data_IF_123396699711
#
_entry.id   IF_123396699711
#
_cell.length_a   1.000
_cell.length_b   1.000
_cell.length_c   1.000
_cell.angle_alpha   90.00
_cell.angle_beta   90.00
_cell.angle_gamma   90.00
#
_symmetry.space_group_name_H-M   'P 1'
#
loop_
_entity.id
_entity.type
_entity.pdbx_description
1 polymer ?
#
# COMPACT_ATOMS: atom_id res chain seq x y z
N UNK A 1 -10.42 18.57 -9.55
CA UNK A 1 -9.30 17.43 -9.10
C UNK A 1 -9.69 16.37 -10.13
N UNK A 2 -8.38 16.62 -11.11
CA UNK A 2 -8.52 15.14 -11.64
C UNK A 2 -8.39 13.90 -11.57
N UNK A 3 -9.02 13.22 -12.09
CA UNK A 3 -8.77 11.70 -11.50
C UNK A 3 -7.90 11.64 -12.54
N UNK A 4 -6.86 10.86 -12.15
CA UNK A 4 -5.23 10.71 -13.21
C UNK A 4 -5.69 8.92 -13.49
N UNK A 5 -5.94 8.56 -14.68
CA UNK A 5 -6.01 7.15 -15.16
C UNK A 5 -4.99 6.34 -14.65
N UNK A 6 -4.99 5.51 -13.58
CA UNK A 6 -4.35 4.81 -12.46
C UNK A 6 -3.70 3.14 -12.73
N UNK A 7 -4.52 2.95 -14.06
CA UNK A 7 -4.18 1.61 -14.56
C UNK A 7 -2.63 0.99 -14.15
N UNK A 8 -1.70 2.10 -15.21
CA UNK A 8 -0.63 1.68 -15.55
C UNK A 8 0.39 2.56 -14.70
N UNK A 9 0.18 3.44 -13.78
CA UNK A 9 1.16 4.66 -13.46
C UNK A 9 1.05 3.87 -11.89
N UNK A 10 2.72 3.83 -11.45
CA UNK A 10 2.60 3.50 -10.34
C UNK A 10 2.58 4.53 -9.27
N UNK A 11 2.14 5.19 -7.95
CA UNK A 11 1.92 5.97 -6.93
C UNK A 11 3.95 6.88 -6.87
N UNK A 12 4.70 5.94 -7.15
CA UNK A 12 5.89 6.99 -7.76
C UNK A 12 6.19 7.63 -8.66
N UNK A 13 5.43 7.19 -9.36
CA UNK A 13 5.48 8.00 -11.21
C UNK A 13 4.65 9.00 -11.05
N UNK A 14 3.36 9.54 -9.90
CA UNK A 14 2.11 9.93 -9.89
C UNK A 14 2.81 11.09 -9.07
N UNK A 15 4.16 10.88 -8.02
CA UNK A 15 4.72 11.09 -7.20
C UNK A 15 5.67 12.16 -8.20
N UNK A 16 6.44 11.42 -9.32
CA UNK A 16 7.08 12.33 -9.59
C UNK A 16 6.27 13.17 -10.51
N UNK A 17 6.12 12.80 -11.62
CA UNK A 17 4.62 13.96 -12.55
C UNK A 17 4.54 14.68 -11.03
N UNK A 18 4.18 15.08 -10.23
CA UNK A 18 3.67 16.11 -8.92
C UNK A 18 5.17 16.95 -8.39
N UNK A 19 6.12 16.22 -8.03
CA UNK A 19 7.28 16.86 -7.35
C UNK A 19 8.47 17.22 -8.05
N UNK A 20 8.41 16.11 -9.14
CA UNK A 20 9.76 16.19 -9.91
C UNK A 20 10.40 14.19 -9.22
N UNK A 21 11.84 14.35 -9.52
CA UNK A 21 12.39 12.88 -9.15
C UNK A 21 12.09 12.78 -7.92
N UNK A 22 11.96 11.75 -7.28
CA UNK A 22 11.59 11.09 -5.60
C UNK A 22 12.31 9.92 -5.50
N UNK A 23 13.01 9.49 -4.43
CA UNK A 23 14.02 8.54 -3.90
C UNK A 23 13.01 8.30 -2.59
N UNK A 24 13.48 6.85 -2.41
CA UNK A 24 13.56 6.48 -1.18
C UNK A 24 14.26 6.55 -0.20
N UNK A 25 13.77 6.70 1.33
CA UNK A 25 14.69 6.78 2.37
C UNK A 25 14.61 5.60 3.25
N UNK A 26 14.94 4.39 3.25
CA UNK A 26 14.66 3.45 3.69
C UNK A 26 15.37 4.07 5.65
N UNK A 27 14.62 4.55 6.72
CA UNK A 27 14.65 4.41 7.97
C UNK A 27 14.72 3.13 9.14
N UNK A 28 13.97 2.15 8.47
CA UNK A 28 14.25 0.87 9.27
C UNK A 28 13.52 -0.13 8.45
N UNK A 29 14.44 -1.32 8.31
CA UNK A 29 14.18 -2.80 7.77
C UNK A 29 14.60 -3.77 8.45
N UNK A 30 13.66 -4.49 9.13
CA UNK A 30 14.07 -5.82 9.59
C UNK A 30 12.84 -6.57 9.34
N UNK A 31 12.90 -8.06 9.98
CA UNK A 31 11.85 -9.11 9.49
C UNK A 31 10.57 -9.02 9.30
N UNK A 32 10.21 -7.83 10.20
CA UNK A 32 8.70 -7.61 10.49
C UNK A 32 8.20 -6.78 9.90
N UNK A 33 9.15 -5.63 9.97
CA UNK A 33 8.67 -4.41 9.34
C UNK A 33 9.81 -3.60 8.63
N UNK A 34 9.16 -2.66 7.47
CA UNK A 34 10.29 -1.87 7.04
C UNK A 34 9.32 -0.48 6.73
N UNK A 35 9.90 0.59 7.08
CA UNK A 35 10.10 2.16 7.04
C UNK A 35 10.46 3.08 6.20
N UNK A 36 9.53 3.51 5.43
CA UNK A 36 10.15 4.54 4.43
C UNK A 36 9.95 5.85 4.23
N UNK A 37 10.67 6.81 3.85
CA UNK A 37 9.97 7.95 3.17
C UNK A 37 9.74 8.15 1.95
N UNK A 38 9.21 8.67 1.12
CA UNK A 38 9.65 8.57 -0.38
C UNK A 38 9.26 9.91 -0.43
N UNK A 39 10.66 10.39 -0.77
CA UNK A 39 10.87 12.22 -0.69
C UNK A 39 11.31 12.33 -1.94
N UNK A 40 11.23 14.12 -2.49
CA UNK A 40 11.51 14.39 -3.27
C UNK A 40 12.85 15.13 -3.40
N UNK A 41 13.48 16.17 -4.23
CA UNK A 41 14.58 16.45 -4.24
C UNK A 41 15.52 17.54 -3.31
N UNK A 42 14.44 18.49 -2.62
CA UNK A 42 14.68 18.81 -1.44
C UNK A 42 14.50 18.27 -0.24
N UNK A 43 14.49 16.46 -0.03
CA UNK A 43 14.06 16.21 1.13
C UNK A 43 12.92 16.39 1.91
N UNK A 44 11.72 16.76 1.03
CA UNK A 44 10.34 16.72 2.05
C UNK A 44 9.99 15.48 1.09
N UNK A 45 9.38 14.92 2.58
CA UNK A 45 8.84 13.63 2.23
C UNK A 45 7.68 13.63 2.07
N UNK A 46 7.04 13.17 0.35
CA UNK A 46 6.03 13.22 0.22
C UNK A 46 4.97 12.36 0.22
N UNK A 47 5.50 10.64 0.54
CA UNK A 47 4.76 9.67 1.14
C UNK A 47 5.62 9.02 2.30
N UNK A 48 4.85 8.89 3.76
CA UNK A 48 5.16 8.10 3.86
C UNK A 48 5.07 6.15 4.27
N UNK A 49 5.60 5.28 4.48
CA UNK A 49 4.83 4.33 4.06
C UNK A 49 5.88 3.31 5.11
N UNK A 50 4.54 2.07 5.49
CA UNK A 50 5.29 1.16 6.35
C UNK A 50 4.44 -0.35 5.59
N UNK A 51 5.61 -0.89 5.54
CA UNK A 51 5.23 -2.12 4.90
C UNK A 51 5.41 -3.35 6.14
N UNK A 52 4.22 -4.04 6.01
CA UNK A 52 4.45 -5.08 7.10
C UNK A 52 4.63 -6.35 6.12
N UNK A 53 5.51 -7.18 6.41
CA UNK A 53 5.78 -8.57 5.60
C UNK A 53 5.09 -9.66 5.85
N UNK A 54 4.95 -10.33 4.67
CA UNK A 54 3.97 -11.55 5.08
C UNK A 54 4.42 -12.56 3.67
N UNK A 55 5.38 -12.26 3.21
CA UNK A 55 6.20 -12.92 1.77
C UNK A 55 6.84 -14.40 2.46
N UNK A 56 7.47 -15.09 2.05
CA UNK A 56 8.18 -16.69 2.14
C UNK A 56 9.88 -15.72 2.06
N UNK A 57 10.10 -15.52 3.07
CA UNK A 57 11.77 -15.12 3.83
C UNK A 57 12.85 -16.43 2.80
N UNK A 58 11.95 -17.93 2.71
CA UNK A 58 13.14 -18.43 1.92
C UNK A 58 12.95 -18.48 0.43
N UNK A 59 12.07 -17.78 -0.43
CA UNK A 59 12.60 -17.51 -1.82
C UNK A 59 13.66 -16.64 -2.13
N UNK A 60 14.82 -17.24 -2.84
CA UNK A 60 15.47 -16.08 -3.25
C UNK A 60 15.33 -14.89 -4.01
N UNK A 61 14.46 -15.21 -4.78
CA UNK A 61 14.04 -14.46 -5.85
C UNK A 61 13.68 -13.11 -4.77
N UNK A 62 12.26 -13.07 -3.69
CA UNK A 62 11.87 -12.16 -3.38
C UNK A 62 12.80 -11.77 -1.91
N UNK A 63 14.04 -12.38 -1.73
CA UNK A 63 15.02 -11.73 -0.52
C UNK A 63 15.65 -10.84 -1.50
N UNK A 64 16.43 -11.40 -2.95
CA UNK A 64 16.72 -10.12 -3.42
C UNK A 64 16.50 -8.99 -3.91
N UNK A 65 14.89 -9.11 -4.19
CA UNK A 65 14.55 -7.80 -4.14
C UNK A 65 13.67 -6.98 -3.42
N UNK A 66 13.80 -7.81 -1.86
CA UNK A 66 13.90 -7.01 -0.54
C UNK A 66 14.98 -6.10 0.02
N UNK A 67 16.23 -7.12 -0.37
CA UNK A 67 17.44 -6.42 -0.27
C UNK A 67 17.94 -5.06 -1.17
N UNK A 68 17.26 -5.06 -2.58
CA UNK A 68 17.32 -3.94 -3.42
C UNK A 68 16.40 -2.76 -2.89
N UNK A 69 15.25 -3.28 -2.49
CA UNK A 69 14.82 -2.15 -1.79
C UNK A 69 14.98 -1.72 -0.41
N UNK A 70 15.89 -2.48 0.77
CA UNK A 70 16.21 -2.00 1.46
C UNK A 70 17.51 -0.96 1.03
N UNK A 71 18.15 -1.15 -0.01
CA UNK A 71 19.16 -0.13 -0.33
C UNK A 71 19.15 0.81 -0.66
N UNK A 72 17.56 1.61 -1.02
CA UNK A 72 17.15 2.70 -1.54
C UNK A 72 15.94 2.58 -2.75
N UNK A 73 15.89 1.13 -3.05
CA UNK A 73 14.94 0.90 -4.22
C UNK A 73 13.36 1.20 -4.15
N UNK A 74 12.55 1.80 -4.84
CA UNK A 74 11.29 1.99 -4.95
C UNK A 74 10.55 1.14 -5.44
N UNK A 75 9.67 0.42 -4.35
CA UNK A 75 8.58 -1.07 -4.20
C UNK A 75 8.63 -1.08 -5.89
N UNK A 76 7.85 -0.29 -6.09
CA UNK A 76 7.06 -0.27 -6.87
C UNK A 76 7.69 -0.94 -8.72
N UNK A 77 8.68 -0.13 -8.55
CA UNK A 77 9.99 -0.22 -9.68
C UNK A 77 10.89 -1.61 -9.61
N UNK A 78 11.22 -1.78 -8.41
CA UNK A 78 12.19 -2.81 -7.76
C UNK A 78 11.61 -3.88 -8.39
N UNK A 79 9.91 -4.24 -7.97
CA UNK A 79 9.51 -5.94 -8.70
C UNK A 79 9.37 -5.25 -10.01
N UNK A 80 8.97 -4.50 -10.60
CA UNK A 80 8.79 -4.75 -12.24
C UNK A 80 10.13 -4.85 -13.05
N UNK A 81 11.28 -3.90 -12.46
CA UNK A 81 12.45 -4.81 -13.00
C UNK A 81 12.70 -6.17 -12.84
N UNK A 82 12.39 -6.99 -12.04
CA UNK A 82 12.26 -8.04 -11.55
C UNK A 82 11.16 -9.06 -12.66
N UNK A 83 10.96 -8.16 -13.30
CA UNK A 83 9.74 -8.66 -14.47
C UNK A 83 8.33 -9.70 -13.30
N UNK A 84 7.79 -8.43 -12.17
CA UNK A 84 6.75 -8.41 -11.87
C UNK A 84 5.70 -7.76 -12.37
N UNK A 85 4.43 -7.66 -13.19
CA UNK A 85 3.62 -7.06 -12.52
C UNK A 85 2.48 -6.25 -11.27
N UNK A 86 2.34 -5.58 -11.18
CA UNK A 86 2.24 -5.38 -9.26
C UNK A 86 0.67 -5.14 -9.25
N UNK A 87 -0.35 -5.59 -8.27
CA UNK A 87 -1.31 -4.74 -8.29
C UNK A 87 -1.62 -4.59 -6.66
N UNK A 88 -2.64 -3.76 -6.48
CA UNK A 88 -2.70 -3.42 -4.47
C UNK A 88 -4.21 -3.65 -4.53
N UNK A 89 -4.33 -4.32 -3.80
CA UNK A 89 -5.85 -4.69 -3.38
C UNK A 89 -6.00 -3.63 -1.80
N UNK A 90 -6.86 -2.48 -2.27
CA UNK A 90 -6.90 -1.56 -1.23
C UNK A 90 -8.37 -2.38 -0.18
N UNK A 91 -7.50 -2.35 1.40
CA UNK A 91 -8.24 -3.03 2.24
C UNK A 91 -9.19 -2.32 3.15
N UNK A 92 -8.45 -0.85 2.94
CA UNK A 92 -9.20 0.57 3.69
C UNK A 92 -8.33 1.81 3.29
N UNK A 93 -9.22 3.01 3.88
CA UNK A 93 -8.64 4.23 3.66
C UNK A 93 -9.12 4.98 4.73
N UNK A 94 -8.24 5.79 4.89
CA UNK A 94 -8.51 6.60 6.94
C UNK A 94 -8.13 7.93 6.43
N UNK A 95 -8.67 8.40 7.25
CA UNK A 95 -8.09 10.35 7.65
C UNK A 95 -7.62 10.00 9.29
N UNK A 96 -6.52 9.69 8.95
CA UNK A 96 -5.68 10.06 10.54
C UNK A 96 -4.68 10.50 11.33
N UNK A 97 -4.26 11.26 12.40
CA UNK A 97 -3.70 12.13 13.03
C UNK A 97 -2.06 11.51 12.82
N UNK A 98 -1.56 12.73 12.18
CA UNK A 98 0.03 12.86 12.13
C UNK A 98 0.31 13.25 13.50
N UNK A 99 1.77 12.62 14.24
CA UNK A 99 2.64 12.76 14.73
C UNK A 99 3.24 14.39 13.96
N UNK A 100 4.12 15.01 15.39
CA UNK A 100 4.58 16.43 15.04
C UNK A 100 5.89 16.36 14.09
N UNK A 101 6.71 15.10 14.39
CA UNK A 101 7.93 15.15 13.71
C UNK A 101 7.34 14.62 11.91
N UNK A 102 5.93 13.82 11.99
CA UNK A 102 5.80 13.26 10.25
C UNK A 102 5.32 14.80 10.09
N UNK A 103 4.60 15.82 10.40
CA UNK A 103 4.47 17.22 9.93
C UNK A 103 5.57 17.64 9.66
N UNK A 104 6.85 17.08 10.25
CA UNK A 104 7.89 18.61 10.24
C UNK A 104 8.78 17.40 8.51
N UNK A 105 8.68 16.51 8.59
CA UNK A 105 8.73 15.76 7.46
C UNK A 105 7.88 16.16 6.34
N UNK A 106 6.74 16.30 6.28
CA UNK A 106 5.98 16.59 5.32
C UNK A 106 5.80 18.17 4.69
N UNK A 107 6.73 18.70 6.21
CA UNK A 107 6.42 20.41 5.74
C UNK A 107 5.61 20.86 5.50
N UNK A 108 4.36 20.63 6.59
CA UNK A 108 2.98 20.78 6.83
C UNK A 108 2.60 21.18 8.02
N UNK A 109 1.19 22.26 8.56
CA UNK A 109 1.09 22.41 9.34
C UNK A 109 -0.20 21.31 9.50
N UNK A 110 -0.89 20.94 8.81
CA UNK A 110 -1.48 20.07 9.01
C UNK A 110 -1.63 18.97 10.24
N UNK A 111 -2.97 18.43 10.77
CA UNK A 111 -2.46 17.76 11.67
C UNK A 111 -2.81 16.05 11.52
N UNK A 112 -3.29 16.28 9.82
CA UNK A 112 -4.07 14.84 9.46
C UNK A 112 -3.83 14.84 8.21
N UNK A 113 -3.64 13.30 7.60
CA UNK A 113 -2.88 13.07 6.44
C UNK A 113 -4.05 11.90 6.30
N UNK A 114 -4.25 11.87 4.69
CA UNK A 114 -5.15 10.69 4.14
C UNK A 114 -3.87 9.55 4.38
N UNK A 115 -4.74 8.19 4.87
CA UNK A 115 -3.52 6.98 4.60
C UNK A 115 -4.52 5.69 3.70
N UNK A 116 -3.88 5.27 3.32
CA UNK A 116 -4.23 4.00 2.18
C UNK A 116 -3.74 2.83 2.78
N UNK A 117 -4.41 1.73 2.99
CA UNK A 117 -3.74 0.13 3.26
C UNK A 117 -4.35 -0.42 2.73
N UNK A 118 -3.46 -1.27 1.54
CA UNK A 118 -3.08 -2.28 0.77
C UNK A 118 -2.30 -3.66 0.58
N UNK A 119 -2.58 -4.50 0.65
CA UNK A 119 -1.92 -5.91 0.09
C UNK A 119 -1.23 -5.87 -1.32
N UNK A 120 0.51 -6.00 -1.42
CA UNK A 120 1.06 -5.52 -2.32
C UNK A 120 0.78 -7.12 -3.29
N UNK A 121 0.46 -6.71 -4.21
CA UNK A 121 -0.02 -8.12 -4.96
C UNK A 121 1.90 -7.76 -5.88
N UNK A 122 1.93 -8.90 -6.24
CA UNK A 122 3.40 -9.11 -7.40
C UNK A 122 2.69 -10.53 -8.02
N UNK A 123 2.91 -10.38 -9.70
CA UNK A 123 2.51 -11.93 -10.29
C UNK A 123 3.80 -11.59 -11.31
N UNK A 124 4.08 -12.90 -11.63
CA UNK A 124 5.29 -13.16 -12.62
C UNK A 124 5.04 -14.65 -13.44
N UNK A 125 4.99 -14.40 -14.68
CA UNK A 125 4.21 -15.26 -15.76
C UNK A 125 4.61 -16.66 -15.16
N UNK A 126 4.47 -17.86 -15.04
CA UNK A 126 4.22 -18.88 -15.01
C UNK A 126 4.67 -19.08 -13.19
N UNK A 127 4.66 -18.24 -12.29
CA UNK A 127 4.00 -18.55 -10.98
C UNK A 127 2.96 -18.22 -10.39
N UNK A 128 2.12 -18.62 -9.63
CA UNK A 128 0.92 -17.79 -8.35
C UNK A 128 1.78 -16.28 -8.62
N UNK A 129 0.64 -15.80 -8.35
CA UNK A 129 0.57 -14.04 -7.93
C UNK A 129 1.01 -14.45 -6.31
N UNK A 130 1.91 -13.86 -5.63
CA UNK A 130 1.86 -13.24 -4.21
C UNK A 130 1.72 -12.09 -3.68
N UNK A 131 1.25 -12.29 -2.20
CA UNK A 131 1.21 -11.11 -1.24
C UNK A 131 2.82 -10.77 -0.66
N UNK A 132 3.09 -9.63 -1.32
CA UNK A 132 4.51 -9.11 -0.65
C UNK A 132 4.61 -9.13 0.83
N UNK A 133 3.53 -8.06 1.00
CA UNK A 133 3.43 -7.76 2.34
C UNK A 133 2.09 -6.67 2.24
N UNK A 134 1.04 -6.11 3.84
CA UNK A 134 0.81 -5.15 3.57
C UNK A 134 1.44 -3.55 3.57
N UNK A 135 1.14 -2.69 2.74
CA UNK A 135 1.57 -1.45 2.97
C UNK A 135 0.64 -0.52 2.96
N UNK A 136 0.94 0.30 3.82
CA UNK A 136 0.64 1.56 4.23
C UNK A 136 0.88 2.94 3.79
N UNK A 137 0.52 3.73 2.95
CA UNK A 137 0.77 5.10 2.84
C UNK A 137 0.25 6.16 2.93
N UNK A 138 0.84 6.83 3.86
CA UNK A 138 0.22 8.01 4.45
C UNK A 138 0.47 9.17 3.79
N UNK A 139 -0.06 9.88 3.01
CA UNK A 139 0.32 10.66 1.79
C UNK A 139 0.40 12.11 2.92
N UNK A 140 1.42 12.97 2.25
CA UNK A 140 1.38 14.16 2.28
C UNK A 140 -0.14 14.98 2.23
N UNK A 141 -0.46 16.07 3.07
CA UNK A 141 -1.92 16.88 2.82
C UNK A 141 -1.82 17.86 1.50
N UNK A 142 -0.61 18.00 0.91
CA UNK A 142 -0.63 18.81 0.09
C UNK A 142 -0.57 18.26 -1.15
N UNK A 143 -0.64 16.72 -1.51
CA UNK A 143 -0.42 15.86 -2.48
C UNK A 143 -1.87 15.30 -2.03
N UNK A 144 -2.67 15.10 -0.97
CA UNK A 144 -3.97 14.52 -0.82
C UNK A 144 -4.51 15.16 0.54
N UNK A 145 -5.68 15.80 0.26
CA UNK A 145 -5.90 16.11 1.78
C UNK A 145 -6.40 14.87 2.20
N UNK A 146 -6.78 15.56 3.87
CA UNK A 146 -7.23 14.03 4.87
C UNK A 146 -8.57 14.17 4.81
N UNK A 147 -9.02 13.65 3.22
CA UNK A 147 -10.92 13.71 3.17
C UNK A 147 -10.31 12.54 2.74
N UNK A 148 -11.53 11.28 3.19
CA UNK A 148 -11.64 10.26 2.28
C UNK A 148 -13.28 10.29 1.91
N UNK A 149 -13.01 10.37 0.46
CA UNK A 149 -14.56 10.31 -0.64
C UNK A 149 -14.93 8.89 -0.65
N UNK A 150 -16.49 8.60 -1.78
CA UNK A 150 -16.69 7.60 -2.44
C UNK A 150 -15.85 7.29 -2.95
N UNK A 151 -15.03 7.32 -3.78
CA UNK A 151 -14.17 6.72 -4.70
C UNK A 151 -12.98 6.55 -3.79
N UNK A 152 -12.48 6.37 -3.00
CA UNK A 152 -11.77 6.14 -2.10
C UNK A 152 -12.51 4.47 -1.30
N UNK A 153 -13.88 4.93 -1.02
CA UNK A 153 -14.69 4.07 -0.18
C UNK A 153 -15.01 3.00 -1.11
N UNK A 154 -15.14 3.14 -2.30
CA UNK A 154 -15.78 2.13 -3.57
C UNK A 154 -14.63 1.26 -4.15
N UNK A 155 -13.06 1.68 -3.71
CA UNK A 155 -12.11 0.74 -4.01
C UNK A 155 -11.51 -0.08 -2.83
N UNK A 156 -12.55 -0.24 -1.78
CA UNK A 156 -12.02 -0.50 -0.38
C UNK A 156 -12.44 -2.11 -0.75
N UNK A 157 -11.95 -3.47 -0.83
CA UNK A 157 -12.06 -4.39 -0.79
C UNK A 157 -11.75 -5.18 0.44
N UNK A 158 -12.56 -6.86 0.70
CA UNK A 158 -11.91 -7.32 1.94
C UNK A 158 -10.26 -7.66 1.96
N UNK A 159 -9.67 -8.16 2.57
CA UNK A 159 -8.38 -8.79 2.49
C UNK A 159 -8.63 -10.05 2.08
N UNK A 160 -7.42 -10.25 1.68
CA UNK A 160 -7.20 -11.22 0.83
C UNK A 160 -7.38 -13.19 1.61
N UNK A 161 -6.64 -12.58 3.19
CA UNK A 161 -7.12 -14.05 3.73
C UNK A 161 -9.08 -13.95 3.94
N UNK A 162 -9.75 -12.81 4.52
CA UNK A 162 -11.19 -12.84 4.05
C UNK A 162 -11.56 -13.39 2.92
N UNK A 163 -11.41 -13.32 1.82
CA UNK A 163 -11.80 -14.16 0.15
C UNK A 163 -10.89 -15.11 0.67
N UNK A 164 -9.75 -15.86 0.72
CA UNK A 164 -10.14 -17.25 0.93
C UNK A 164 -10.84 -17.93 1.74
N UNK A 165 -10.97 -17.25 3.01
CA UNK A 165 -12.36 -17.86 3.82
C UNK A 165 -13.82 -18.21 3.29
N UNK A 166 -13.81 -17.12 2.07
CA UNK A 166 -15.24 -16.88 1.63
C UNK A 166 -14.93 -17.87 -0.18
N UNK A 167 -14.10 -18.54 -0.29
CA UNK A 167 -13.70 -19.82 -0.90
C UNK A 167 -13.11 -18.81 -2.41
N UNK A 168 -12.21 -17.91 -2.17
CA UNK A 168 -12.11 -16.95 -3.06
C UNK A 168 -10.36 -17.37 -3.29
N UNK A 169 -9.90 -17.58 -4.69
CA UNK A 169 -8.16 -18.10 -4.79
C UNK A 169 -7.52 -16.51 -4.96
N UNK A 170 -6.48 -16.88 -4.12
CA UNK A 170 -5.53 -15.38 -4.66
C UNK A 170 -5.19 -15.43 -5.78
N UNK A 171 -5.42 -16.00 -6.85
CA UNK A 171 -5.56 -15.96 -8.34
C UNK A 171 -6.60 -15.54 -8.90
N UNK A 172 -7.98 -15.93 -8.03
CA UNK A 172 -8.94 -15.13 -8.87
C UNK A 172 -9.03 -13.70 -8.00
N UNK A 173 -8.64 -13.25 -7.25
CA UNK A 173 -8.48 -11.75 -6.73
C UNK A 173 -7.39 -11.33 -7.26
N UNK A 174 -6.26 -11.63 -7.72
CA UNK A 174 -5.40 -11.15 -8.97
C UNK A 174 -5.78 -10.72 -9.85
N UNK A 175 -6.63 -11.45 -10.88
CA UNK A 175 -7.16 -11.47 -11.99
C UNK A 175 -8.35 -10.00 -11.91
N UNK A 176 -9.29 -10.05 -10.75
CA UNK A 176 -10.37 -8.83 -10.62
C UNK A 176 -10.08 -8.17 -10.50
N UNK A 177 -8.91 -7.96 -9.64
CA UNK A 177 -7.92 -6.37 -9.51
C UNK A 177 -7.75 -6.04 -11.11
N UNK A 178 -7.17 -6.95 -11.67
CA UNK A 178 -6.89 -6.03 -13.42
C UNK A 178 -8.09 -6.04 -14.01
N UNK A 179 -9.40 -6.34 -13.91
CA UNK A 179 -10.61 -6.35 -14.58
C UNK A 179 -11.66 -5.68 -14.01
N UNK A 180 -10.99 -4.52 -13.34
CA UNK A 180 -12.48 -3.83 -13.05
C UNK A 180 -13.09 -3.93 -11.48
N UNK A 181 -12.41 -5.04 -11.05
CA UNK A 181 -13.02 -5.94 -9.63
C UNK A 181 -14.84 -5.89 -9.41
N UNK A 182 -14.92 -6.99 -10.28
CA UNK A 182 -16.07 -7.25 -10.42
C UNK A 182 -16.50 -8.40 -9.71
N UNK A 183 -17.21 -7.90 -8.65
CA UNK A 183 -17.38 -9.41 -7.67
C UNK A 183 -19.03 -9.80 -7.46
N UNK A 184 -19.77 -9.44 -8.00
CA UNK A 184 -21.06 -9.08 -8.00
C UNK A 184 -21.88 -10.41 -8.09
N UNK A 185 -21.14 -11.76 -8.68
CA UNK A 185 -21.06 -12.90 -8.61
C UNK A 185 -20.92 -13.35 -7.08
N UNK A 186 -20.19 -12.94 -6.64
CA UNK A 186 -19.79 -13.42 -5.30
C UNK A 186 -21.23 -12.86 -4.17
N UNK A 187 -22.04 -11.74 -4.39
CA UNK A 187 -23.06 -11.88 -3.62
C UNK A 187 -22.69 -11.44 -2.23
N UNK A 188 -23.44 -12.80 -1.42
CA UNK A 188 -23.50 -12.33 -0.10
C UNK A 188 -21.95 -13.39 0.58
N UNK A 189 -21.59 -13.39 0.27
CA UNK A 189 -19.92 -13.82 0.39
C UNK A 189 -19.04 -12.94 0.21
N UNK A 190 -19.38 -11.88 -0.28
CA UNK A 190 -18.24 -10.72 -0.84
C UNK A 190 -18.69 -9.58 1.02
N UNK A 191 -20.09 -9.83 0.39
CA UNK A 191 -20.69 -9.12 1.99
C UNK A 191 -19.62 -9.29 3.33
N UNK A 192 -19.90 -10.53 3.46
CA UNK A 192 -19.48 -11.49 4.64
C UNK A 192 -18.05 -10.86 4.76
N UNK A 193 -17.01 -11.69 3.37
CA UNK A 193 -15.72 -11.19 3.77
C UNK A 193 -15.22 -9.50 4.22
N UNK A 194 -16.48 -8.84 3.46
CA UNK A 194 -15.45 -7.51 3.91
C UNK A 194 -16.23 -7.06 5.30
N UNK A 195 -17.15 -7.77 5.92
CA UNK A 195 -17.73 -7.76 7.29
C UNK A 195 -16.52 -8.56 8.12
N UNK A 196 -16.19 -9.33 8.04
CA UNK A 196 -14.63 -10.39 8.69
C UNK A 196 -13.50 -9.54 8.55
N UNK A 197 -13.48 -8.39 7.27
CA UNK A 197 -12.32 -7.76 7.07
C UNK A 197 -12.06 -6.68 8.28
N UNK A 198 -13.29 -6.43 9.13
CA UNK A 198 -13.34 -4.90 9.48
C UNK A 198 -12.65 -5.24 11.22
N UNK A 199 -12.18 -6.48 11.83
CA UNK A 199 -11.46 -6.45 12.75
C UNK A 199 -9.94 -6.74 12.40
N UNK A 200 -9.65 -6.98 11.62
CA UNK A 200 -8.44 -7.12 11.01
C UNK A 200 -7.82 -5.76 10.52
N UNK A 201 -8.64 -4.92 10.10
CA UNK A 201 -8.34 -3.62 9.60
C UNK A 201 -8.45 -2.67 10.93
N UNK A 202 -9.19 -2.65 11.51
CA UNK A 202 -8.95 -1.86 12.79
C UNK A 202 -7.57 -2.14 13.97
N UNK A 203 -7.73 -3.79 13.91
CA UNK A 203 -6.06 -3.99 14.51
C UNK A 203 -4.79 -3.14 14.08
N UNK A 204 -5.12 -3.05 12.96
CA UNK A 204 -4.39 -3.05 11.54
C UNK A 204 -4.11 -1.41 11.96
N UNK A 205 -5.06 -0.64 11.72
CA UNK A 205 -5.08 0.73 12.33
C UNK A 205 -4.92 1.37 13.79
N UNK A 206 -4.70 0.51 14.09
CA UNK A 206 -4.55 0.31 15.89
C UNK A 206 -2.86 0.31 16.28
N UNK A 207 -2.29 -0.91 15.19
CA UNK A 207 -1.21 -1.06 14.93
C UNK A 207 0.05 0.14 14.41
N UNK A 208 -0.69 0.70 13.44
CA UNK A 208 -0.13 1.54 12.68
C UNK A 208 0.17 3.16 13.73
N UNK A 209 -1.09 3.75 14.92
CA UNK A 209 -0.91 4.39 15.19
C UNK A 209 -0.14 4.29 16.41
N UNK A 210 0.06 3.06 16.88
CA UNK A 210 0.94 2.96 18.04
C UNK A 210 2.35 2.74 17.44
N UNK A 211 2.57 2.21 16.45
CA UNK A 211 4.20 2.65 15.81
C UNK A 211 4.53 4.23 15.89
N UNK A 212 3.09 5.13 15.08
CA UNK A 212 3.96 6.05 14.72
C UNK A 212 4.23 7.33 16.05
N UNK A 213 2.97 7.18 16.65
CA UNK A 213 3.16 7.69 17.64
C UNK A 213 4.49 7.38 19.15
N UNK A 214 5.14 6.12 18.90
CA UNK A 214 6.07 5.35 20.01
C UNK A 214 7.38 6.29 19.36
N UNK A 215 7.47 6.87 18.52
CA UNK A 215 8.86 8.04 18.26
C UNK A 215 8.64 8.57 18.92
#
# INVERSE_FOLDING_TARGET
>A
MEHFPTERKLHTDVLTDAYGPVHAEVVRHDAQIREVHIADAQGISRTYALTFFSFDRNDAELVAIDNEIQEGGLIGQTFRKYGYEIRKNVIDVVSMAIPQWLQEKFHTPEKFAKARLSEFYADKTGKPPIIYGTVVEVYTPDFRPAIVNEVDMDQVQPSTEMFAAAGVTQQEVWDRLGEGKQWDDLGERYAQAKEHSLPHVFALREKINNYMNSR
#
